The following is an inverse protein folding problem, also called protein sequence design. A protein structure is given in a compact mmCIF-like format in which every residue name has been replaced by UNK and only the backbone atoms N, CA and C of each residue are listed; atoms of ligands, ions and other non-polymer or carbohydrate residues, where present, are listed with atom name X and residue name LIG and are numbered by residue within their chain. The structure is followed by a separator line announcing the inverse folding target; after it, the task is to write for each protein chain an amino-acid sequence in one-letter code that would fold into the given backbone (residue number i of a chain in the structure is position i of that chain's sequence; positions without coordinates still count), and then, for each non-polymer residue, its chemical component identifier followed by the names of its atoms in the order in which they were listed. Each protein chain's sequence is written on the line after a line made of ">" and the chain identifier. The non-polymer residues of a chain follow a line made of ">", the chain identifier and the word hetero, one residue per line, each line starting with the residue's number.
data_IF_145668001446
#
_entry.id   IF_145668001446
#
_cell.length_a   1.000
_cell.length_b   1.000
_cell.length_c   1.000
_cell.angle_alpha   90.00
_cell.angle_beta   90.00
_cell.angle_gamma   90.00
#
_symmetry.space_group_name_H-M   'P 1'
#
loop_
_entity.id
_entity.type
_entity.pdbx_description
1 polymer ?
#
# COMPACT_ATOMS: atom_id res chain seq x y z
N UNK A 1 21.63 -2.69 -8.73
CA UNK A 1 20.96 -1.20 -8.98
C UNK A 1 21.94 0.03 -7.98
N UNK A 2 22.79 0.74 -8.59
CA UNK A 2 23.51 1.32 -8.35
C UNK A 2 22.57 2.87 -7.43
N UNK A 3 21.56 3.25 -7.41
CA UNK A 3 20.94 3.98 -6.76
C UNK A 3 20.81 5.34 -7.71
N UNK A 4 22.22 5.00 -8.48
CA UNK A 4 22.04 7.01 -9.48
C UNK A 4 21.18 7.36 -10.05
N UNK A 5 20.29 6.38 -10.59
CA UNK A 5 19.12 7.05 -11.34
C UNK A 5 18.27 7.64 -10.33
N UNK A 6 18.42 7.90 -8.99
CA UNK A 6 17.47 8.17 -8.37
C UNK A 6 18.25 9.48 -7.37
N UNK A 7 19.72 9.39 -7.72
CA UNK A 7 20.62 10.87 -7.04
C UNK A 7 20.00 12.57 -7.40
N UNK A 8 18.78 12.33 -8.14
CA UNK A 8 18.18 13.91 -8.11
C UNK A 8 16.71 13.48 -8.86
N UNK A 9 15.65 14.12 -8.25
CA UNK A 9 14.23 14.16 -8.47
C UNK A 9 13.39 13.98 -7.36
N UNK A 10 14.38 13.16 -6.59
CA UNK A 10 13.64 12.51 -5.40
C UNK A 10 12.86 13.56 -4.31
N UNK A 11 11.29 14.12 -4.61
CA UNK A 11 10.61 14.99 -4.23
C UNK A 11 10.41 15.36 -2.96
N UNK A 12 10.62 13.74 -1.79
CA UNK A 12 10.42 14.15 -0.62
C UNK A 12 11.65 13.89 0.32
N UNK A 13 11.12 14.38 1.57
CA UNK A 13 12.60 14.18 2.07
C UNK A 13 12.60 12.83 3.12
N UNK A 14 11.48 12.03 2.62
CA UNK A 14 11.49 10.27 3.26
C UNK A 14 12.11 9.70 2.13
N UNK A 15 12.55 10.05 0.72
CA UNK A 15 12.84 9.34 -0.59
C UNK A 15 14.05 9.70 -0.20
N UNK A 16 14.83 11.10 -0.02
CA UNK A 16 16.16 11.44 0.12
C UNK A 16 16.87 10.92 1.23
N UNK A 17 16.17 10.54 2.39
CA UNK A 17 16.72 10.32 3.30
C UNK A 17 17.27 8.77 3.36
N UNK A 18 15.73 7.65 2.79
CA UNK A 18 16.14 6.32 2.56
C UNK A 18 17.70 6.38 1.80
N UNK A 19 17.27 6.64 0.52
CA UNK A 19 18.20 6.98 -0.65
C UNK A 19 19.93 7.26 -0.10
N UNK A 20 19.99 8.04 0.98
CA UNK A 20 21.39 8.39 1.71
C UNK A 20 21.57 7.03 2.36
N UNK A 21 20.61 6.69 3.43
CA UNK A 21 20.71 5.78 4.09
C UNK A 21 21.30 4.44 3.07
N UNK A 22 21.05 4.12 2.07
CA UNK A 22 21.11 2.75 1.32
C UNK A 22 22.42 2.60 0.87
N UNK A 23 23.25 4.17 0.58
CA UNK A 23 24.56 4.50 -0.08
C UNK A 23 25.41 4.21 0.96
N UNK A 24 25.17 4.44 2.53
CA UNK A 24 26.24 4.14 3.70
C UNK A 24 25.71 2.91 3.68
N UNK A 25 24.79 2.24 3.10
CA UNK A 25 24.97 0.32 3.55
C UNK A 25 25.66 0.18 2.19
N UNK A 26 25.49 0.25 1.20
CA UNK A 26 26.46 0.12 0.53
C UNK A 26 27.87 0.20 0.46
N UNK A 27 28.19 1.48 1.25
CA UNK A 27 29.65 1.44 1.66
C UNK A 27 30.02 0.63 2.55
N UNK A 28 29.03 -0.17 3.62
CA UNK A 28 29.22 -0.92 4.49
C UNK A 28 29.53 -2.11 4.18
N UNK A 29 29.09 -2.30 2.74
CA UNK A 29 29.17 -3.70 2.36
C UNK A 29 30.21 -3.83 1.68
N UNK A 30 30.67 -2.59 0.93
CA UNK A 30 32.12 -2.56 0.43
C UNK A 30 33.20 -2.72 1.37
N UNK A 31 33.29 -2.79 2.74
CA UNK A 31 34.24 -2.94 4.33
C UNK A 31 33.34 -4.28 4.53
N UNK A 32 33.20 -5.23 4.13
CA UNK A 32 33.05 -6.60 4.84
C UNK A 32 31.34 -6.88 5.67
N UNK A 33 30.48 -5.67 5.43
CA UNK A 33 29.22 -5.82 5.98
C UNK A 33 28.42 -7.31 5.22
N UNK A 34 28.09 -8.03 5.72
CA UNK A 34 27.11 -8.85 5.05
C UNK A 34 25.21 -8.84 5.21
N UNK A 35 24.87 -8.63 4.23
CA UNK A 35 23.22 -8.67 4.79
C UNK A 35 22.72 -8.47 3.59
N UNK A 36 21.33 -8.68 3.56
CA UNK A 36 20.07 -7.99 2.27
C UNK A 36 19.67 -6.13 2.78
N UNK A 37 19.28 -5.70 1.69
CA UNK A 37 18.70 -4.84 1.85
C UNK A 37 17.24 -4.96 1.21
N UNK A 38 16.18 -4.75 2.12
CA UNK A 38 14.72 -5.09 1.89
C UNK A 38 14.45 -3.94 1.42
N UNK A 39 13.42 -4.10 0.11
CA UNK A 39 13.15 -2.79 -0.15
C UNK A 39 10.77 -3.39 -0.60
N UNK A 40 10.37 -3.32 0.79
CA UNK A 40 8.65 -3.21 0.16
C UNK A 40 7.83 -2.35 -0.25
N UNK A 41 7.62 -2.72 -1.26
CA UNK A 41 6.21 -1.96 -1.95
C UNK A 41 5.56 -0.90 -0.62
N UNK A 42 4.24 -0.59 -0.84
CA UNK A 42 3.36 -0.36 0.25
C UNK A 42 2.88 -1.49 1.27
N UNK A 43 3.46 -1.22 1.92
CA UNK A 43 3.18 -2.75 3.12
C UNK A 43 1.52 -2.27 3.61
N UNK A 44 0.73 -3.20 3.16
CA UNK A 44 -0.66 -2.77 4.01
C UNK A 44 -1.02 -3.99 4.97
N UNK A 45 -2.40 -4.05 5.04
CA UNK A 45 -2.81 -5.26 6.23
C UNK A 45 -2.09 -6.43 6.24
N UNK A 46 -2.34 -7.40 7.55
CA UNK A 46 -2.32 -8.75 6.95
C UNK A 46 -2.86 -9.50 6.76
N UNK A 47 -2.52 -10.81 6.06
CA UNK A 47 -3.19 -10.93 5.27
C UNK A 47 -4.58 -11.88 5.42
N UNK A 48 -4.86 -12.10 6.76
CA UNK A 48 -5.15 -13.10 7.67
C UNK A 48 -6.56 -12.14 8.33
N UNK A 49 -5.74 -11.66 9.32
CA UNK A 49 -6.30 -10.82 10.04
C UNK A 49 -6.76 -9.52 9.51
N UNK A 50 -6.76 -8.88 8.37
CA UNK A 50 -6.53 -7.19 7.90
C UNK A 50 -6.68 -6.41 8.78
N UNK A 51 -5.49 -6.94 10.06
CA UNK A 51 -5.13 -5.11 10.77
C UNK A 51 -3.99 -4.84 9.69
N UNK A 52 -4.56 -3.10 10.27
CA UNK A 52 -4.12 -2.58 8.68
C UNK A 52 -3.60 -0.47 10.03
N UNK A 53 -2.39 -0.14 9.49
CA UNK A 53 -2.54 1.12 9.84
C UNK A 53 -3.15 2.00 9.01
N UNK A 54 -4.27 3.04 9.61
CA UNK A 54 -5.49 3.59 8.98
C UNK A 54 -5.04 4.96 8.67
N UNK A 55 -3.41 5.74 9.40
CA UNK A 55 -3.03 6.59 8.93
C UNK A 55 -2.10 6.46 7.63
N UNK A 56 -2.13 4.95 7.21
CA UNK A 56 -1.35 5.31 5.90
C UNK A 56 -2.04 5.87 4.70
N UNK A 57 -1.45 6.15 3.21
CA UNK A 57 -1.95 6.53 2.75
C UNK A 57 -2.65 6.03 1.77
N UNK A 58 -2.69 4.67 1.76
CA UNK A 58 -3.55 3.76 0.71
C UNK A 58 -5.03 3.73 1.80
N UNK A 59 -5.49 3.77 2.08
CA UNK A 59 -6.44 3.74 3.24
C UNK A 59 -7.38 5.28 3.40
N UNK A 60 -6.35 6.34 3.61
CA UNK A 60 -6.58 7.69 3.84
C UNK A 60 -7.19 7.84 2.54
N UNK A 61 -6.94 7.59 1.17
CA UNK A 61 -7.27 7.80 -0.07
C UNK A 61 -8.66 6.79 -0.30
N UNK A 62 -8.72 5.62 0.31
CA UNK A 62 -9.82 5.14 0.19
C UNK A 62 -10.79 5.26 1.02
N UNK A 63 -10.92 5.78 2.12
CA UNK A 63 -11.68 6.89 3.13
C UNK A 63 -11.80 8.15 2.37
N UNK A 64 -11.23 8.99 2.04
CA UNK A 64 -11.45 10.05 1.19
C UNK A 64 -12.20 9.96 0.30
N UNK A 65 -11.90 8.55 -0.45
CA UNK A 65 -13.27 8.77 -1.90
C UNK A 65 -14.82 8.34 -1.08
N UNK A 66 -14.39 7.38 -0.47
CA UNK A 66 -16.04 7.02 0.12
C UNK A 66 -16.76 8.42 0.94
N UNK A 67 -16.03 9.39 1.72
CA UNK A 67 -16.67 10.48 2.15
C UNK A 67 -16.87 11.61 0.87
N UNK A 68 -16.05 11.47 -0.45
CA UNK A 68 -16.41 12.02 -1.54
C UNK A 68 -17.64 11.61 -2.24
N UNK A 69 -17.65 10.45 -2.29
CA UNK A 69 -18.25 9.24 -3.26
C UNK A 69 -17.91 9.25 -4.13
N UNK A 70 -16.69 9.74 -4.82
CA UNK A 70 -16.25 9.50 -6.32
C UNK A 70 -14.98 8.82 -6.10
N UNK A 71 -14.13 8.37 -6.83
CA UNK A 71 -13.15 7.73 -7.21
C UNK A 71 -12.54 8.13 -8.40
N UNK A 72 -11.04 8.50 -8.78
CA UNK A 72 -10.25 8.62 -9.56
C UNK A 72 -10.54 7.18 -10.68
N UNK A 73 -10.77 7.85 -11.51
CA UNK A 73 -9.91 6.64 -12.82
C UNK A 73 -8.23 6.79 -13.00
N UNK A 74 -7.76 5.94 -12.50
CA UNK A 74 -6.50 5.96 -12.39
C UNK A 74 -6.29 4.47 -12.49
N UNK A 75 -5.47 4.28 -13.91
CA UNK A 75 -5.01 2.99 -14.20
C UNK A 75 -3.53 2.16 -13.73
N UNK A 76 -2.64 3.30 -13.35
CA UNK A 76 -1.42 3.21 -12.47
C UNK A 76 -1.10 1.84 -11.52
N UNK A 77 -0.58 0.84 -11.47
CA UNK A 77 -0.22 0.13 -10.46
C UNK A 77 -0.08 0.38 -9.28
N UNK A 78 -0.54 0.31 -8.06
CA UNK A 78 -0.26 -0.30 -6.55
C UNK A 78 0.74 -1.43 -6.02
N UNK A 79 1.87 -1.17 -5.78
CA UNK A 79 2.52 -2.09 -5.55
C UNK A 79 2.34 -2.80 -4.21
N UNK A 80 1.20 -3.08 -3.92
CA UNK A 80 0.39 -3.38 -2.33
C UNK A 80 1.06 -4.37 -2.05
N UNK A 81 1.67 -4.67 -0.99
CA UNK A 81 2.32 -6.10 -0.69
C UNK A 81 1.98 -6.23 0.89
N UNK A 82 0.92 -7.40 1.65
CA UNK A 82 0.26 -8.01 2.77
C UNK A 82 1.93 -7.48 3.75
N UNK A 83 1.36 -7.16 4.73
CA UNK A 83 2.34 -7.10 5.82
C UNK A 83 3.34 -8.24 6.23
N UNK A 84 2.17 -9.82 6.66
CA UNK A 84 2.87 -11.10 7.19
C UNK A 84 3.98 -11.54 5.96
N UNK A 85 3.90 -10.63 4.19
CA UNK A 85 4.42 -11.49 3.68
C UNK A 85 5.70 -10.87 3.63
N UNK A 86 6.09 -9.46 3.78
CA UNK A 86 6.73 -8.68 4.44
C UNK A 86 7.60 -8.60 4.99
N UNK A 87 7.35 -9.02 6.45
CA UNK A 87 7.55 -10.24 7.65
C UNK A 87 8.46 -11.19 7.65
N UNK A 88 7.96 -11.63 6.43
CA UNK A 88 8.62 -13.18 5.79
C UNK A 88 9.67 -13.48 5.49
N UNK A 89 9.70 -12.27 4.05
CA UNK A 89 10.86 -12.39 3.86
C UNK A 89 12.12 -11.42 4.27
N UNK A 90 11.49 -10.65 5.26
CA UNK A 90 12.47 -9.79 6.15
C UNK A 90 13.05 -11.30 7.07
N UNK A 91 12.60 -11.62 7.38
CA UNK A 91 12.70 -13.06 8.30
C UNK A 91 13.87 -13.75 7.83
N UNK A 92 13.29 -14.46 6.45
CA UNK A 92 14.12 -15.42 5.46
C UNK A 92 15.12 -14.27 5.31
N UNK A 93 15.26 -13.62 4.83
CA UNK A 93 16.68 -12.16 4.85
C UNK A 93 17.83 -12.66 5.71
N UNK A 94 17.08 -12.51 7.15
CA UNK A 94 17.82 -12.70 8.50
C UNK A 94 18.43 -14.18 8.41
N UNK A 95 17.58 -14.97 8.23
CA UNK A 95 17.77 -16.55 8.92
C UNK A 95 18.34 -17.79 7.81
N UNK A 96 18.03 -16.96 6.68
CA UNK A 96 18.35 -18.31 5.80
C UNK A 96 18.73 -16.92 4.82
N UNK A 97 20.13 -16.57 4.67
CA UNK A 97 20.10 -15.69 3.36
C UNK A 97 20.82 -16.08 2.00
N UNK A 98 20.66 -15.46 1.03
CA UNK A 98 20.88 -15.66 -0.18
C UNK A 98 22.59 -16.36 -0.05
N UNK A 99 23.07 -17.41 -0.73
CA UNK A 99 24.23 -18.28 -0.78
C UNK A 99 25.45 -17.30 -1.33
N UNK A 100 26.21 -17.01 -0.81
CA UNK A 100 27.34 -15.88 -1.74
C UNK A 100 27.33 -14.76 -1.43
N UNK A 101 26.10 -13.94 -1.33
CA UNK A 101 25.58 -12.66 -1.15
C UNK A 101 26.29 -12.22 -0.28
N UNK A 102 27.65 -10.82 -0.59
CA UNK A 102 28.24 -9.97 0.35
C UNK A 102 27.14 -8.61 0.45
N UNK A 103 26.47 -8.66 -0.13
CA UNK A 103 24.74 -7.63 -0.28
C UNK A 103 24.37 -7.61 -1.52
N UNK A 104 22.76 -7.89 -0.96
CA UNK A 104 22.05 -7.71 -2.00
C UNK A 104 20.52 -6.84 -1.96
N UNK A 105 19.81 -6.65 -2.51
CA UNK A 105 19.01 -6.03 -2.83
C UNK A 105 17.64 -7.43 -2.72
N UNK A 106 16.71 -6.88 -1.88
CA UNK A 106 15.12 -7.86 -2.10
C UNK A 106 14.23 -6.72 -2.20
N UNK A 107 13.77 -6.66 -3.67
CA UNK A 107 12.55 -6.23 -4.06
C UNK A 107 11.37 -6.65 -3.37
N UNK A 108 10.37 -6.15 -2.53
CA UNK A 108 9.21 -7.21 -1.86
C UNK A 108 8.24 -6.15 -2.92
N UNK A 109 8.13 -7.64 -3.54
CA UNK A 109 6.75 -6.60 -4.88
C UNK A 109 5.18 -7.88 -4.95
N UNK A 110 4.50 -6.98 -5.21
CA UNK A 110 3.30 -7.70 -5.20
C UNK A 110 3.12 -8.24 -6.60
N UNK A 111 2.63 -9.72 -6.64
CA UNK A 111 2.43 -10.36 -7.93
C UNK A 111 1.34 -11.02 -7.78
N UNK A 112 0.26 -10.76 -8.67
CA UNK A 112 0.25 -9.81 -9.49
C UNK A 112 0.10 -8.17 -9.26
N UNK A 113 0.58 -7.14 -9.93
CA UNK A 113 0.20 -5.65 -9.49
C UNK A 113 -0.98 -5.06 -9.26
N UNK A 114 -1.55 -5.25 -8.44
CA UNK A 114 -3.15 -4.42 -8.51
C UNK A 114 -2.90 -2.99 -9.41
N UNK A 115 -3.94 -2.43 -9.69
CA UNK A 115 -4.04 -0.70 -9.77
C UNK A 115 -4.71 -0.42 -9.02
N UNK A 116 -4.60 1.26 -8.64
CA UNK A 116 -5.58 2.23 -7.85
C UNK A 116 -7.07 1.69 -8.74
N UNK A 117 -7.46 1.77 -9.88
CA UNK A 117 -9.00 0.90 -10.49
C UNK A 117 -9.67 -0.20 -9.99
N UNK A 118 -8.51 -1.05 -9.24
CA UNK A 118 -8.53 -2.48 -8.42
C UNK A 118 -8.74 -2.73 -7.51
N UNK A 119 -8.23 -1.34 -7.18
CA UNK A 119 -8.44 -0.66 -5.21
C UNK A 119 -9.80 -0.52 -4.97
N UNK A 120 -10.05 0.88 -6.06
CA UNK A 120 -10.92 1.92 -5.70
C UNK A 120 -12.29 1.37 -6.03
N UNK A 121 -12.43 0.41 -7.56
CA UNK A 121 -13.97 0.33 -7.83
C UNK A 121 -14.30 -0.81 -6.85
N UNK A 122 -13.26 -1.43 -6.49
CA UNK A 122 -13.80 -2.38 -5.51
C UNK A 122 -14.94 -1.90 -4.37
N UNK A 123 -15.18 -0.52 -3.98
CA UNK A 123 -15.97 0.00 -2.92
C UNK A 123 -17.14 0.02 -3.90
N UNK A 124 -17.30 0.13 -4.85
CA UNK A 124 -19.02 0.31 -5.56
C UNK A 124 -19.01 -1.09 -5.47
N UNK A 125 -18.42 -2.70 -5.55
CA UNK A 125 -18.72 -3.82 -5.23
C UNK A 125 -19.63 -3.93 -4.24
N UNK A 126 -18.92 -3.75 -3.08
CA UNK A 126 -18.55 -4.02 -1.62
C UNK A 126 -20.12 -2.86 -1.23
N UNK A 127 -20.67 -2.34 -1.86
CA UNK A 127 -21.66 -1.26 -1.44
C UNK A 127 -21.48 0.12 -0.82
N UNK A 128 -20.28 0.42 -1.50
CA UNK A 128 -20.20 2.04 -0.78
C UNK A 128 -20.74 2.83 -1.78
N UNK A 129 -21.38 3.48 -1.78
CA UNK A 129 -21.84 4.07 -2.64
C UNK A 129 -20.78 5.12 -3.36
N UNK A 130 -20.15 5.03 -4.24
CA UNK A 130 -19.06 5.33 -5.07
C UNK A 130 -18.99 5.30 -6.69
N UNK A 131 -18.97 6.53 -6.98
CA UNK A 131 -18.90 6.34 -8.61
C UNK A 131 -17.61 6.69 -9.65
N UNK A 132 -16.99 5.80 -9.96
CA UNK A 132 -15.71 6.66 -10.77
C UNK A 132 -16.01 7.69 -11.82
N UNK A 133 -14.88 8.45 -12.06
CA UNK A 133 -14.81 9.93 -13.00
C UNK A 133 -13.36 10.33 -13.32
N UNK A 134 -12.96 11.01 -14.41
CA UNK A 134 -11.31 11.32 -14.72
C UNK A 134 -11.15 11.93 -13.36
N UNK A 135 -9.43 11.96 -13.14
CA UNK A 135 -8.91 12.21 -12.35
C UNK A 135 -9.25 14.16 -11.97
N UNK A 136 -9.44 14.57 -13.57
CA UNK A 136 -9.39 16.41 -12.87
C UNK A 136 -10.90 16.41 -12.72
N UNK A 137 -11.96 15.93 -12.79
CA UNK A 137 -13.21 16.14 -12.00
C UNK A 137 -13.16 15.80 -10.71
N UNK A 138 -12.41 14.65 -10.13
CA UNK A 138 -12.75 14.42 -8.77
C UNK A 138 -11.71 15.11 -8.64
N UNK A 139 -10.40 15.50 -8.55
CA UNK A 139 -9.31 16.57 -8.00
C UNK A 139 -10.39 17.67 -7.54
N UNK A 140 -11.15 18.22 -8.92
CA UNK A 140 -11.66 19.39 -8.24
C UNK A 140 -12.99 19.33 -7.43
N UNK A 141 -13.60 18.16 -7.61
CA UNK A 141 -14.16 18.61 -6.40
C UNK A 141 -14.06 17.54 -5.06
N UNK A 142 -12.88 17.11 -4.64
CA UNK A 142 -12.40 17.31 -3.96
C UNK A 142 -11.62 18.49 -3.07
N UNK A 143 -11.13 19.20 -3.91
CA UNK A 143 -10.99 20.26 -3.51
C UNK A 143 -12.24 21.22 -2.94
N UNK A 144 -13.46 21.36 -4.00
CA UNK A 144 -14.12 21.89 -3.08
C UNK A 144 -15.04 21.28 -1.80
N UNK A 145 -14.89 20.11 -1.68
CA UNK A 145 -15.58 19.24 -0.30
C UNK A 145 -14.34 19.88 0.75
N UNK A 146 -13.34 19.45 0.86
CA UNK A 146 -12.29 20.10 1.72
C UNK A 146 -12.40 21.52 1.78
N UNK A 147 -12.38 22.79 0.98
CA UNK A 147 -13.04 23.71 1.65
C UNK A 147 -14.42 23.72 2.33
N UNK A 148 -15.54 22.73 2.35
CA UNK A 148 -17.04 23.24 3.00
C UNK A 148 -16.97 22.76 4.06
N UNK A 149 -16.55 20.99 3.56
CA UNK A 149 -16.74 20.16 5.10
C UNK A 149 -15.45 20.18 5.97
N UNK A 150 -14.07 20.34 5.58
CA UNK A 150 -13.04 20.03 6.37
C UNK A 150 -12.95 19.16 7.38
N UNK A 151 -13.63 17.76 6.69
CA UNK A 151 -13.38 16.49 7.41
C UNK A 151 -13.23 15.53 6.70
N UNK A 152 -12.38 15.41 5.52
CA UNK A 152 -11.97 15.00 4.64
C UNK A 152 -10.44 13.96 4.90
N UNK A 153 -10.67 12.32 5.14
CA UNK A 153 -9.08 11.71 5.33
C UNK A 153 -7.84 12.30 4.48
N UNK A 154 -8.25 13.27 3.38
CA UNK A 154 -6.70 13.31 2.58
C UNK A 154 -6.61 14.59 2.67
N UNK A 155 -7.28 15.57 3.64
CA UNK A 155 -6.81 16.82 4.34
C UNK A 155 -5.21 16.70 4.18
N UNK A 156 -4.50 16.02 5.06
CA UNK A 156 -3.27 16.06 5.75
C UNK A 156 -2.39 15.75 4.27
N UNK A 157 -3.05 14.79 2.90
CA UNK A 157 -2.80 14.74 1.81
C UNK A 157 -2.82 15.59 0.60
N UNK A 158 -3.16 16.72 0.68
CA UNK A 158 -3.79 17.23 -0.38
C UNK A 158 -2.78 17.52 -1.28
N UNK A 159 -1.91 17.90 -0.64
CA UNK A 159 -0.19 18.28 -1.55
C UNK A 159 0.21 16.96 -2.18
N UNK A 160 -0.15 15.54 -2.29
CA UNK A 160 -0.35 14.77 -2.57
C UNK A 160 -1.36 14.34 -3.90
N UNK A 161 -2.00 14.59 -3.17
CA UNK A 161 -3.40 14.24 -4.76
C UNK A 161 -4.06 15.44 -5.08
N UNK A 162 -3.18 16.63 -5.07
CA UNK A 162 -4.28 17.79 -6.15
C UNK A 162 -3.07 18.36 -7.02
N UNK A 163 -2.00 18.17 -7.00
CA UNK A 163 -0.81 18.22 -8.06
C UNK A 163 -1.00 16.94 -9.29
N UNK A 164 -0.43 16.06 -9.40
CA UNK A 164 -0.67 15.39 -10.67
C UNK A 164 -0.67 13.91 -10.14
N UNK A 165 -1.32 13.38 -9.54
CA UNK A 165 -1.47 11.86 -8.99
C UNK A 165 -0.83 10.34 -10.00
N UNK A 166 -1.84 11.13 -11.36
CA UNK A 166 -1.76 10.44 -12.04
C UNK A 166 -0.51 10.14 -12.72
N UNK A 167 0.69 10.86 -13.13
CA UNK A 167 1.82 11.03 -12.78
C UNK A 167 2.78 10.35 -11.94
N UNK A 168 2.60 10.94 -10.21
CA UNK A 168 3.74 10.29 -9.66
C UNK A 168 3.37 9.09 -9.03
N UNK A 169 2.10 8.61 -9.42
CA UNK A 169 1.63 7.15 -8.91
C UNK A 169 2.72 6.01 -9.71
N UNK A 170 2.85 6.66 -10.93
CA UNK A 170 3.65 5.72 -11.85
C UNK A 170 4.63 5.06 -11.08
N UNK A 171 4.82 3.95 -11.15
CA UNK A 171 6.43 3.15 -10.63
C UNK A 171 7.00 2.60 -11.46
N UNK A 172 8.32 2.62 -11.26
CA UNK A 172 8.86 2.03 -12.07
C UNK A 172 8.69 0.30 -12.14
N UNK A 173 9.26 -0.37 -13.54
CA UNK A 173 9.24 -1.81 -13.00
C UNK A 173 10.67 -2.39 -12.22
N UNK A 174 10.69 -3.15 -10.69
CA UNK A 174 11.25 -3.56 -10.20
C UNK A 174 11.65 -5.38 -10.53
N UNK A 175 12.74 -5.55 -10.63
CA UNK A 175 13.05 -6.86 -10.91
C UNK A 175 13.20 -7.65 -8.95
N UNK A 176 12.39 -8.44 -9.10
CA UNK A 176 12.56 -9.28 -7.85
C UNK A 176 12.78 -10.16 -7.37
N UNK A 177 13.74 -10.73 -8.91
CA UNK A 177 14.62 -12.08 -8.79
C UNK A 177 15.04 -13.08 -7.44
N UNK A 178 16.08 -11.60 -7.20
CA UNK A 178 16.52 -11.89 -5.84
C UNK A 178 15.65 -12.16 -4.43
N UNK A 179 14.48 -11.89 -4.26
CA UNK A 179 13.67 -11.91 -3.68
C UNK A 179 13.15 -13.63 -3.63
N UNK A 180 12.71 -13.34 -4.98
CA UNK A 180 11.86 -14.79 -5.61
C UNK A 180 12.95 -16.06 -5.43
N UNK A 181 14.23 -15.80 -5.38
CA UNK A 181 14.75 -16.95 -5.36
C UNK A 181 15.46 -17.15 -3.83
N UNK A 182 15.31 -15.69 -2.70
CA UNK A 182 15.26 -16.17 -1.68
C UNK A 182 13.70 -17.17 -0.95
N UNK A 183 13.04 -16.70 -1.78
CA UNK A 183 12.20 -17.87 -1.11
C UNK A 183 11.84 -18.81 -1.62
N UNK A 184 12.36 -19.11 -2.74
CA UNK A 184 12.65 -21.14 -3.37
C UNK A 184 13.01 -22.05 -2.08
N UNK A 185 12.21 -23.10 -2.43
CA UNK A 185 12.65 -24.05 -0.92
C UNK A 185 11.91 -23.47 0.40
N UNK A 186 11.05 -22.43 0.59
CA UNK A 186 10.14 -21.99 1.35
C UNK A 186 9.06 -21.69 0.87
N UNK A 187 8.29 -22.55 0.42
CA UNK A 187 6.70 -22.49 0.08
C UNK A 187 5.93 -22.47 1.53
N UNK A 188 4.51 -21.31 1.29
CA UNK A 188 3.49 -20.94 2.20
C UNK A 188 2.75 -20.15 1.28
N UNK A 189 1.27 -20.29 2.24
CA UNK A 189 0.25 -19.67 1.87
C UNK A 189 0.11 -18.49 1.99
N UNK A 190 1.06 -17.34 2.20
CA UNK A 190 1.29 -16.24 2.50
C UNK A 190 0.93 -15.52 1.59
N UNK A 191 0.16 -14.65 1.10
CA UNK A 191 -0.22 -13.71 -0.58
C UNK A 191 0.94 -12.81 -0.46
N UNK A 192 1.61 -12.65 -1.93
CA UNK A 192 1.98 -11.61 -2.09
C UNK A 192 1.67 -10.38 -2.71
N UNK A 193 0.11 -10.54 -3.10
CA UNK A 193 -0.45 -9.76 -3.75
C UNK A 193 -2.12 -9.49 -2.63
N UNK A 194 -2.40 -8.39 -3.03
CA UNK A 194 -3.98 -7.73 -2.66
C UNK A 194 -4.70 -8.34 -3.79
N UNK A 195 -5.21 -9.87 -3.57
CA UNK A 195 -6.54 -10.02 -4.48
C UNK A 195 -7.97 -9.18 -4.33
N UNK A 196 -9.22 -9.56 -4.93
CA UNK A 196 -9.88 -8.57 -4.73
C UNK A 196 -10.68 -9.02 -3.44
N UNK A 197 -10.65 -10.85 -3.02
CA UNK A 197 -11.24 -11.36 -2.43
C UNK A 197 -10.48 -10.67 -0.75
N UNK A 198 -8.80 -10.57 -0.39
CA UNK A 198 -7.82 -9.90 0.49
C UNK A 198 -8.56 -8.16 0.57
N UNK A 199 -9.21 -7.67 -0.50
CA UNK A 199 -9.24 -6.67 -0.52
C UNK A 199 -10.90 -6.09 0.28
N UNK A 200 -11.41 -7.17 -0.02
CA UNK A 200 -12.87 -7.18 0.70
C UNK A 200 -12.80 -7.58 2.08
N UNK A 201 -11.54 -8.02 2.60
CA UNK A 201 -11.39 -8.78 3.70
C UNK A 201 -10.71 -7.41 4.55
N UNK A 202 -9.92 -6.34 3.77
CA UNK A 202 -9.34 -5.18 4.25
C UNK A 202 -11.12 -4.03 4.34
N UNK A 203 -11.54 -4.31 3.85
CA UNK A 203 -12.45 -3.24 3.70
C UNK A 203 -13.96 -3.75 5.04
N UNK A 204 -13.85 -5.05 5.53
CA UNK A 204 -15.07 -5.39 6.16
C UNK A 204 -13.65 -5.03 7.43
N UNK A 205 -12.60 -5.34 8.23
CA UNK A 205 -12.01 -4.63 8.95
C UNK A 205 -11.94 -3.18 8.76
N UNK A 206 -11.96 -2.40 8.09
CA UNK A 206 -11.94 -0.67 8.16
C UNK A 206 -13.25 -0.43 8.49
N UNK A 207 -14.38 -0.75 8.38
CA UNK A 207 -16.08 -0.87 8.47
C UNK A 207 -16.06 -1.52 10.09
N UNK A 208 -15.30 -2.55 10.76
CA UNK A 208 -15.49 -3.31 11.75
C UNK A 208 -14.86 -2.06 12.80
N UNK A 209 -13.65 -1.58 12.60
CA UNK A 209 -12.53 -0.96 12.99
C UNK A 209 -13.52 0.97 13.45
N UNK A 210 -14.09 1.42 12.70
CA UNK A 210 -14.71 2.10 12.68
C UNK A 210 -14.30 3.27 11.86
N UNK A 211 -13.08 2.93 10.77
CA UNK A 211 -12.75 3.82 10.08
C UNK A 211 -13.44 4.32 8.95
N UNK A 212 -13.87 3.81 8.31
CA UNK A 212 -15.11 3.59 7.29
C UNK A 212 -16.93 2.98 7.93
N UNK A 213 -18.10 4.31 7.15
CA UNK A 213 -18.93 3.70 7.74
C UNK A 213 -19.43 2.68 6.78
N UNK A 214 -20.46 1.97 7.65
CA UNK A 214 -21.29 0.15 7.14
C UNK A 214 -21.09 0.83 5.53
N UNK A 215 -21.24 0.08 4.21
CA UNK A 215 -21.79 0.34 3.02
C UNK A 215 -23.33 0.04 2.88
N UNK A 216 -24.16 1.56 2.10
CA UNK A 216 -25.64 1.77 2.41
C UNK A 216 -26.20 1.28 1.14
N UNK A 217 -25.29 0.36 -0.32
CA UNK A 217 -25.95 0.00 -1.18
C UNK A 217 -26.96 -1.04 -0.71
N UNK A 218 -28.29 -1.20 -1.58
CA UNK A 218 -29.45 -1.85 -1.11
C UNK A 218 -28.61 -3.40 -1.84
N UNK A 219 -27.93 -3.13 -2.87
CA UNK A 219 -27.92 -4.59 -3.76
C UNK A 219 -26.92 -4.22 -4.16
N UNK A 220 -25.42 -4.68 -3.22
CA UNK A 220 -23.54 -5.06 -3.43
C UNK A 220 -23.56 -5.96 -4.56
N UNK A 221 -22.91 -5.92 -5.66
CA UNK A 221 -22.40 -7.26 -6.25
C UNK A 221 -21.60 -8.06 -5.27
N UNK A 222 -20.81 -7.68 -3.89
CA UNK A 222 -19.96 -8.62 -3.08
C UNK A 222 -20.66 -8.01 -1.67
N UNK A 223 -20.76 -8.76 -0.95
CA UNK A 223 -20.79 -9.20 0.36
C UNK A 223 -19.71 -8.87 1.12
N UNK A 224 -19.58 -7.89 2.65
CA UNK A 224 -18.29 -7.81 2.92
C UNK A 224 -18.39 -9.48 3.92
N UNK A 225 -16.55 -9.89 4.06
CA UNK A 225 -16.80 -11.02 4.46
C UNK A 225 -16.75 -10.81 6.07
N UNK A 226 -17.06 -11.86 7.16
CA UNK A 226 -16.86 -11.98 8.38
C UNK A 226 -15.67 -11.88 8.67
N UNK A 227 -15.66 -11.22 9.41
CA UNK A 227 -13.85 -11.41 10.31
C UNK A 227 -13.84 -12.54 11.66
N UNK A 228 -12.89 -13.27 11.28
CA UNK A 228 -12.75 -14.08 12.41
C UNK A 228 -12.67 -13.37 13.81
N UNK A 229 -13.23 -14.27 14.72
CA UNK A 229 -13.66 -14.02 16.23
C UNK A 229 -11.88 -12.86 17.02
N UNK A 230 -12.09 -11.54 17.29
CA UNK A 230 -11.12 -11.36 17.99
C UNK A 230 -10.17 -10.20 17.26
N UNK A 231 -10.37 -10.29 15.90
CA UNK A 231 -9.75 -9.53 14.24
C UNK A 231 -9.71 -7.61 14.78
N UNK A 232 -11.16 -7.04 15.25
CA UNK A 232 -11.46 -6.18 15.30
C UNK A 232 -10.57 -5.15 15.96
N UNK A 233 -9.73 -4.77 16.30
CA UNK A 233 -8.99 -4.06 17.24
C UNK A 233 -9.49 -2.46 16.90
N UNK A 234 -10.12 -1.49 17.75
CA UNK A 234 -10.50 -0.37 17.59
C UNK A 234 -8.84 0.41 16.78
N UNK A 235 -8.96 0.99 15.58
CA UNK A 235 -8.24 1.80 14.93
C UNK A 235 -6.84 2.09 15.34
N UNK A 236 -5.64 1.63 15.63
CA UNK A 236 -4.67 2.70 16.07
C UNK A 236 -3.91 4.00 14.82
N UNK A 237 -4.19 4.81 14.93
CA UNK A 237 -3.95 6.01 14.38
C UNK A 237 -3.00 6.95 15.25
N UNK A 238 -2.27 7.87 14.60
CA UNK A 238 -1.77 8.89 15.66
C UNK A 238 -2.45 9.29 16.64
N UNK A 239 -4.11 9.91 16.52
CA UNK A 239 -4.92 10.03 17.55
C UNK A 239 -4.99 8.90 18.16
N UNK A 240 -5.04 7.67 18.30
CA UNK A 240 -4.86 6.76 19.36
C UNK A 240 -6.01 7.05 20.32
N UNK A 241 -7.26 7.34 20.11
CA UNK A 241 -8.60 7.21 20.80
C UNK A 241 -9.54 6.41 20.23
#
# INVERSE_FOLDING_TARGET
>A
DDLEGARIGLKSGYGQSKWVSEKLLFEAGKRGLRGHIVRPGYVVGDSKTAVTNTDDFIWRMVKGCVQLGLVPDINNTVNMVPVDHVARCTSLAAVAPLPNATQSVLHVVANPLPTFNNLLSSLADYGFLTRQCEYLVWRRELEKHVMEVQDNALFPLLHFVLDDLPTSTKAPELNDSNTAALLQGHEDDCPSTVSEELMGLYLAWLVGANFLPSPSSPTPSRSLPVLANGSVIKAAGRSGI
#
